data_IF_712063664563
#
_entry.id   IF_712063664563
#
_cell.length_a   1.000
_cell.length_b   1.000
_cell.length_c   1.000
_cell.angle_alpha   90.00
_cell.angle_beta   90.00
_cell.angle_gamma   90.00
#
_symmetry.space_group_name_H-M   'P 1'
#
loop_
_entity.id
_entity.type
_entity.pdbx_description
1 polymer ?
#
# COMPACT_ATOMS: atom_id res chain seq x y z
N UNK A 1 3.06 4.46 12.41
CA UNK A 1 3.23 4.61 13.95
C UNK A 1 1.79 3.50 14.68
N UNK A 2 1.69 2.64 15.38
CA UNK A 2 0.87 2.21 15.73
C UNK A 2 -0.46 3.23 16.15
N UNK A 3 -0.01 4.76 16.70
CA UNK A 3 -0.83 5.82 16.53
C UNK A 3 -1.66 6.58 15.29
N UNK A 4 -0.95 5.63 14.50
CA UNK A 4 -1.90 5.84 13.29
C UNK A 4 -3.23 6.19 13.04
N UNK A 5 -4.44 6.99 12.66
CA UNK A 5 -5.93 6.40 12.85
C UNK A 5 -5.31 5.11 10.68
N UNK A 6 -6.14 4.74 10.92
CA UNK A 6 -6.08 3.83 9.24
C UNK A 6 -7.59 2.97 9.60
N UNK A 7 -8.07 2.85 8.46
CA UNK A 7 -9.51 2.47 8.60
C UNK A 7 -9.16 1.61 6.85
N UNK A 8 -10.56 0.64 7.28
CA UNK A 8 -10.70 -0.08 5.94
C UNK A 8 -11.19 0.31 5.15
N UNK A 9 -10.93 0.20 3.51
CA UNK A 9 -11.27 1.64 2.63
C UNK A 9 -10.47 2.64 2.38
N UNK A 10 -9.12 2.76 2.92
CA UNK A 10 -8.12 3.98 3.19
C UNK A 10 -7.51 3.55 1.70
N UNK A 11 -6.88 4.65 0.66
CA UNK A 11 -6.15 4.52 0.21
C UNK A 11 -4.91 4.11 0.61
N UNK A 12 -4.04 3.13 0.04
CA UNK A 12 -2.79 2.75 0.14
C UNK A 12 -2.08 3.67 -1.26
N UNK A 13 -1.07 4.52 -0.87
CA UNK A 13 -0.20 4.72 -2.03
C UNK A 13 1.30 4.57 -2.07
N UNK A 14 2.28 4.80 -3.31
CA UNK A 14 3.67 4.22 -2.88
C UNK A 14 4.47 4.91 -1.99
N UNK A 15 4.83 5.28 -1.12
CA UNK A 15 6.13 6.30 -0.82
C UNK A 15 7.39 6.11 -1.19
N UNK A 16 8.00 6.96 -0.91
CA UNK A 16 9.77 7.01 -1.66
C UNK A 16 10.47 7.31 -0.43
N UNK A 17 10.16 6.43 0.64
CA UNK A 17 11.39 6.46 1.70
C UNK A 17 12.91 5.39 1.53
N UNK A 18 12.90 4.96 0.38
CA UNK A 18 13.97 3.86 -0.29
C UNK A 18 14.48 4.47 -1.88
N UNK A 19 13.85 5.42 -2.57
CA UNK A 19 13.68 6.04 -3.69
C UNK A 19 13.46 5.11 -4.92
N UNK A 20 12.80 3.71 -4.76
CA UNK A 20 12.83 2.53 -5.45
C UNK A 20 11.65 2.78 -5.93
N UNK A 21 10.24 3.56 -5.77
CA UNK A 21 8.95 4.11 -6.40
C UNK A 21 8.81 5.53 -6.27
N UNK A 22 8.30 5.94 -7.20
CA UNK A 22 7.51 7.49 -7.25
C UNK A 22 6.62 7.51 -6.29
N UNK A 23 6.76 8.63 -5.35
CA UNK A 23 5.32 8.95 -4.58
C UNK A 23 4.55 9.24 -5.13
N UNK A 24 3.07 8.74 -4.42
CA UNK A 24 2.01 8.54 -4.72
C UNK A 24 1.33 8.05 -5.60
N UNK A 25 1.73 6.77 -5.97
CA UNK A 25 0.96 5.87 -6.78
C UNK A 25 0.07 5.22 -6.04
N UNK A 26 -1.20 4.99 -6.69
CA UNK A 26 -2.07 3.86 -5.81
C UNK A 26 -1.96 3.01 -5.81
N UNK A 27 -1.98 2.07 -4.99
CA UNK A 27 -1.26 0.62 -4.75
C UNK A 27 -2.73 -0.22 -4.76
N UNK A 28 -3.77 0.18 -3.77
CA UNK A 28 -4.94 -0.95 -3.71
C UNK A 28 -5.38 -0.27 -2.28
N UNK A 29 -6.66 -0.56 -1.93
CA UNK A 29 -7.06 -0.28 -0.56
C UNK A 29 -7.02 -1.19 0.36
N UNK A 30 -7.00 -0.66 1.84
CA UNK A 30 -7.17 -1.11 3.08
C UNK A 30 -8.33 -2.05 3.01
N UNK A 31 -8.47 -3.63 3.35
CA UNK A 31 -9.39 -4.38 3.62
C UNK A 31 -9.81 -4.83 4.96
N UNK A 32 -8.10 -4.82 6.02
CA UNK A 32 -8.49 -5.00 7.54
C UNK A 32 -6.92 -5.04 7.74
N UNK A 33 -7.32 -4.58 9.02
CA UNK A 33 -5.88 -3.90 10.13
C UNK A 33 -5.89 -4.83 11.16
N UNK A 34 -4.69 -5.56 11.65
CA UNK A 34 -4.30 -6.47 13.06
C UNK A 34 -3.20 -5.53 13.53
N UNK A 35 -3.12 -5.84 15.06
CA UNK A 35 -2.62 -5.82 16.07
C UNK A 35 -1.55 -6.65 15.85
N UNK A 36 -0.56 -6.39 15.83
CA UNK A 36 0.84 -7.34 16.08
C UNK A 36 1.11 -7.51 17.32
N UNK A 37 1.27 -9.05 17.89
CA UNK A 37 1.49 -9.28 19.19
C UNK A 37 2.75 -8.45 19.78
N UNK A 38 2.67 -7.76 20.77
CA UNK A 38 3.40 -6.68 21.34
C UNK A 38 2.93 -5.02 21.25
N UNK A 39 1.59 -4.90 20.26
CA UNK A 39 1.25 -3.93 20.05
C UNK A 39 2.10 -2.69 19.30
N UNK A 40 3.37 -2.69 19.08
CA UNK A 40 4.48 -1.45 18.42
C UNK A 40 4.11 -1.71 17.60
N UNK A 41 2.83 -2.84 16.16
CA UNK A 41 2.96 -2.80 15.18
C UNK A 41 1.81 -2.88 14.35
N UNK A 42 0.87 -2.23 13.28
CA UNK A 42 -0.26 -2.54 13.06
C UNK A 42 0.27 -3.37 11.40
N UNK A 43 0.11 -4.18 11.34
CA UNK A 43 -0.65 -4.90 9.93
C UNK A 43 -1.62 -4.67 9.26
N UNK A 44 -1.41 -4.07 8.03
CA UNK A 44 -2.54 -3.69 7.19
C UNK A 44 -2.32 -5.28 6.01
N UNK A 45 -3.68 -5.49 5.79
CA UNK A 45 -4.07 -6.49 4.74
C UNK A 45 -4.79 -5.72 3.30
N UNK A 46 -4.23 -5.75 2.01
CA UNK A 46 -4.78 -4.77 1.00
C UNK A 46 -5.28 -5.28 -0.44
N UNK A 47 -6.48 -4.76 -0.78
CA UNK A 47 -6.84 -5.34 -1.76
C UNK A 47 -6.05 -4.78 -3.17
N UNK A 48 -5.44 -5.18 -4.26
CA UNK A 48 -4.89 -4.10 -5.38
C UNK A 48 -5.70 -3.63 -6.06
N UNK A 49 -5.67 -2.48 -6.61
CA UNK A 49 -6.52 -1.89 -6.88
C UNK A 49 -6.70 -2.44 -9.00
N UNK A 50 -5.71 -3.17 -8.84
CA UNK A 50 -5.34 -3.39 -10.44
C UNK A 50 -5.39 -4.81 -10.38
N UNK A 51 -6.32 -5.64 -11.57
CA UNK A 51 -6.08 -7.02 -11.37
C UNK A 51 -5.18 -7.36 -12.54
N UNK A 52 -4.24 -7.92 -11.84
CA UNK A 52 -3.09 -8.85 -12.93
C UNK A 52 -2.82 -9.27 -13.60
N UNK A 53 -4.44 -10.40 -14.02
CA UNK A 53 -4.68 -11.44 -15.19
C UNK A 53 -5.49 -10.30 -16.20
N UNK A 54 -6.10 -9.00 -15.76
CA UNK A 54 -6.60 -8.38 -17.16
C UNK A 54 -5.74 -7.58 -17.67
N UNK A 55 -4.66 -7.31 -17.31
CA UNK A 55 -3.61 -6.85 -18.32
C UNK A 55 -2.45 -6.81 -19.78
N UNK A 56 -2.84 -6.14 -20.31
CA UNK A 56 -2.12 -6.20 -21.84
C UNK A 56 -1.10 -5.57 -21.66
N UNK A 57 -1.02 -3.88 -21.36
CA UNK A 57 0.44 -2.94 -21.47
C UNK A 57 0.66 -2.92 -19.97
N UNK A 58 2.27 -2.47 -19.42
CA UNK A 58 2.58 -1.66 -18.33
C UNK A 58 3.81 -0.71 -18.70
N UNK A 59 3.55 -0.05 -17.72
CA UNK A 59 4.53 1.52 -17.79
C UNK A 59 5.34 1.32 -17.02
N UNK A 60 6.77 1.13 -17.46
CA UNK A 60 7.72 1.15 -16.63
C UNK A 60 8.18 2.56 -16.25
N UNK A 61 8.17 2.72 -14.89
CA UNK A 61 8.84 3.91 -14.30
C UNK A 61 9.99 3.91 -13.33
N UNK A 62 11.26 4.86 -14.06
CA UNK A 62 12.21 5.12 -13.21
C UNK A 62 12.43 5.29 -11.78
N UNK A 63 13.17 4.12 -11.04
CA UNK A 63 13.44 4.83 -9.71
C UNK A 63 13.93 6.23 -9.34
N UNK A 64 13.86 6.94 -8.21
CA UNK A 64 13.92 8.09 -8.04
C UNK A 64 15.67 8.17 -7.43
#
# INVERSE_FOLDING_TARGET
PPTVQVAPGDLLLTGAPLGLFPDGIPVGRVERLERVQGGLKLRGWVKPLVELSLLEEVIVLRPL
#
